data_IF_974081186521
#
_entry.id   IF_974081186521
#
_cell.length_a   1.000
_cell.length_b   1.000
_cell.length_c   1.000
_cell.angle_alpha   90.00
_cell.angle_beta   90.00
_cell.angle_gamma   90.00
#
_symmetry.space_group_name_H-M   'P 1'
#
loop_
_entity.id
_entity.type
_entity.pdbx_description
1 polymer ?
#
# COMPACT_ATOMS: atom_id res chain seq x y z
N UNK A 1 -8.10 8.63 22.88
CA UNK A 1 -7.07 8.42 21.72
C UNK A 1 -7.57 8.04 20.61
N UNK A 2 -8.78 8.27 20.49
CA UNK A 2 -9.44 8.18 19.01
C UNK A 2 -9.91 9.52 18.82
N UNK A 3 -10.14 10.35 19.71
CA UNK A 3 -10.15 12.15 19.45
C UNK A 3 -9.40 12.75 18.73
N UNK A 4 -8.22 11.89 18.94
CA UNK A 4 -7.00 12.69 17.84
C UNK A 4 -6.46 12.54 16.65
N UNK A 5 -7.41 11.01 16.12
CA UNK A 5 -7.14 11.08 14.93
C UNK A 5 -8.09 11.42 13.89
N UNK A 6 -9.49 12.10 14.44
CA UNK A 6 -10.49 12.93 13.69
C UNK A 6 -10.10 14.19 13.45
N UNK A 7 -9.34 14.85 14.07
CA UNK A 7 -8.61 16.33 13.97
C UNK A 7 -7.83 16.52 13.21
N UNK A 8 -6.96 15.66 13.09
CA UNK A 8 -5.94 15.25 12.24
C UNK A 8 -5.84 15.35 10.43
N UNK A 9 -7.16 14.49 10.06
CA UNK A 9 -6.84 14.03 8.64
C UNK A 9 -7.21 15.01 8.14
N UNK A 10 -8.10 16.07 8.51
CA UNK A 10 -7.95 17.18 7.25
C UNK A 10 -6.99 18.20 7.01
N UNK A 11 -5.90 17.87 7.98
CA UNK A 11 -4.47 18.65 7.12
C UNK A 11 -3.60 17.58 7.46
N UNK A 12 -3.74 16.17 6.54
CA UNK A 12 -2.99 15.33 6.46
C UNK A 12 -2.40 14.87 4.93
N UNK A 13 -1.32 14.38 4.89
CA UNK A 13 -0.33 13.93 4.25
C UNK A 13 0.07 12.72 4.60
N UNK A 14 -0.10 11.48 3.95
CA UNK A 14 0.13 10.31 4.02
C UNK A 14 0.54 9.82 2.63
N UNK A 15 2.01 9.06 2.25
CA UNK A 15 2.05 8.22 1.56
C UNK A 15 2.64 6.88 1.92
N UNK A 16 2.37 5.69 1.54
CA UNK A 16 2.71 4.77 1.79
C UNK A 16 2.89 3.77 1.05
N UNK A 17 3.29 4.44 -0.72
CA UNK A 17 3.27 3.75 -2.01
C UNK A 17 4.86 3.77 -1.76
N UNK A 18 4.62 2.50 -2.87
CA UNK A 18 6.24 1.77 -3.14
C UNK A 18 6.85 0.48 -2.21
N UNK A 19 5.77 0.40 -1.09
CA UNK A 19 5.74 -0.31 -0.39
C UNK A 19 5.42 -1.66 -0.54
N UNK A 20 6.69 -2.58 -0.03
CA UNK A 20 6.16 -4.10 -0.46
C UNK A 20 5.84 -4.94 0.77
N UNK A 21 5.40 -6.09 0.76
CA UNK A 21 5.62 -7.41 1.67
C UNK A 21 5.64 -8.83 0.68
N UNK A 22 6.63 -9.48 0.82
CA UNK A 22 7.33 -10.55 0.37
C UNK A 22 7.25 -11.64 1.33
N UNK A 23 6.39 -12.80 0.59
CA UNK A 23 6.49 -14.20 1.83
C UNK A 23 6.65 -15.26 1.28
N UNK A 24 7.58 -16.00 1.59
CA UNK A 24 8.22 -16.99 0.87
C UNK A 24 8.05 -18.13 1.69
N UNK A 25 7.47 -19.89 1.05
CA UNK A 25 7.06 -20.38 1.88
C UNK A 25 8.11 -21.79 0.74
N UNK A 26 8.70 -22.38 1.39
CA UNK A 26 9.51 -23.65 0.79
C UNK A 26 10.48 -24.63 1.40
N UNK A 27 10.62 -25.48 1.07
CA UNK A 27 11.55 -26.59 1.34
C UNK A 27 13.04 -26.55 0.75
N UNK A 28 13.91 -26.60 1.69
CA UNK A 28 15.38 -27.14 0.89
C UNK A 28 15.59 -28.34 1.33
N UNK A 29 16.41 -28.26 0.16
CA UNK A 29 17.20 -29.76 -0.32
C UNK A 29 19.05 -29.37 -0.12
N UNK A 30 19.68 -29.27 0.61
CA UNK A 30 20.73 -29.12 0.81
C UNK A 30 22.16 -30.04 0.56
N UNK A 31 23.18 -29.65 0.21
CA UNK A 31 24.47 -30.33 -0.06
C UNK A 31 25.75 -29.26 -0.04
N UNK A 32 26.70 -29.56 1.04
CA UNK A 32 27.93 -28.42 1.94
C UNK A 32 28.74 -29.36 1.82
N UNK A 33 29.91 -28.55 1.17
CA UNK A 33 31.42 -29.32 1.31
C UNK A 33 32.06 -28.32 1.89
N UNK A 34 32.98 -28.07 2.87
CA UNK A 34 34.02 -27.36 3.27
C UNK A 34 35.36 -28.09 3.43
N UNK A 35 36.10 -26.77 3.22
CA UNK A 35 38.19 -27.70 2.72
C UNK A 35 38.54 -26.39 3.66
N UNK A 36 39.80 -27.21 4.27
CA UNK A 36 40.73 -26.71 4.90
C UNK A 36 41.75 -26.20 3.34
N UNK A 37 41.94 -24.97 3.30
CA UNK A 37 42.88 -24.69 2.20
C UNK A 37 44.25 -24.75 2.32
N UNK A 38 44.59 -24.09 3.93
CA UNK A 38 46.20 -23.94 4.33
C UNK A 38 45.60 -24.16 6.01
N UNK A 39 47.08 -23.56 6.51
CA UNK A 39 47.15 -23.81 8.25
C UNK A 39 45.92 -22.44 8.61
N UNK A 40 45.64 -21.61 7.85
CA UNK A 40 44.97 -20.50 8.30
C UNK A 40 43.59 -20.48 7.55
N UNK A 41 43.12 -21.00 6.25
CA UNK A 41 42.19 -20.73 5.85
C UNK A 41 41.12 -21.75 5.51
N UNK A 42 40.03 -21.71 5.85
CA UNK A 42 39.11 -22.58 5.43
C UNK A 42 38.08 -22.18 4.61
N UNK A 43 37.23 -22.64 3.39
CA UNK A 43 36.36 -21.91 2.80
C UNK A 43 35.31 -23.08 2.53
N UNK A 44 33.89 -22.87 2.53
CA UNK A 44 32.75 -23.48 2.32
C UNK A 44 31.69 -23.10 1.41
N UNK A 45 31.00 -24.34 0.33
CA UNK A 45 30.19 -24.54 -0.39
C UNK A 45 28.78 -25.10 -0.04
N UNK A 46 27.79 -24.50 0.10
CA UNK A 46 26.52 -25.56 -0.21
C UNK A 46 25.40 -25.16 -1.37
N UNK A 47 25.22 -25.98 -1.89
CA UNK A 47 24.04 -25.92 -2.84
C UNK A 47 23.01 -26.29 -2.06
N UNK A 48 22.24 -25.90 -2.95
CA UNK A 48 20.55 -26.13 -2.35
C UNK A 48 19.49 -26.02 -3.49
N UNK A 49 18.86 -27.31 -3.71
CA UNK A 49 17.22 -27.17 -4.55
C UNK A 49 16.32 -26.69 -3.38
N UNK A 50 15.44 -26.11 -3.99
CA UNK A 50 14.38 -25.34 -3.22
C UNK A 50 13.13 -26.16 -4.14
N UNK A 51 11.79 -26.60 -2.69
CA UNK A 51 10.34 -26.79 -3.44
C UNK A 51 9.99 -25.78 -3.16
N UNK A 52 9.44 -25.16 -3.87
CA UNK A 52 8.11 -24.10 -3.37
C UNK A 52 6.81 -24.43 -2.85
N UNK A 53 6.70 -24.14 -1.79
CA UNK A 53 5.18 -24.79 -1.58
C UNK A 53 4.41 -23.26 -1.88
N UNK A 54 4.87 -21.83 -1.46
CA UNK A 54 4.00 -21.06 -1.83
C UNK A 54 4.59 -19.51 -1.94
N UNK A 55 4.36 -18.18 -2.64
CA UNK A 55 4.51 -17.48 -2.41
C UNK A 55 3.35 -16.15 -2.27
N UNK A 56 3.22 -15.03 -1.56
CA UNK A 56 2.40 -13.79 -1.90
C UNK A 56 3.64 -12.46 -1.98
N UNK A 57 3.05 -11.91 -2.93
CA UNK A 57 3.80 -10.93 -2.93
C UNK A 57 2.71 -9.20 -2.78
N UNK A 58 2.68 -8.36 -1.95
CA UNK A 58 1.77 -7.36 -1.86
C UNK A 58 2.74 -6.45 -2.38
N UNK A 59 2.26 -5.07 -3.21
CA UNK A 59 3.01 -3.92 -3.76
C UNK A 59 2.02 -3.00 -3.48
N UNK A 60 1.87 -1.97 -3.07
CA UNK A 60 1.28 -0.68 -2.95
C UNK A 60 1.64 0.23 -3.82
N UNK A 61 1.38 -0.07 -4.86
CA UNK A 61 1.45 1.01 -6.02
C UNK A 61 1.48 2.91 -5.62
N UNK A 62 0.26 2.82 -5.24
CA UNK A 62 -0.20 4.52 -5.16
C UNK A 62 -1.05 4.21 -4.16
N UNK A 63 -0.27 4.51 -2.92
CA UNK A 63 -1.55 4.63 -1.82
C UNK A 63 -0.98 5.70 -0.72
N UNK A 64 -1.99 6.96 -1.19
CA UNK A 64 -1.37 8.14 -0.53
C UNK A 64 -2.87 9.02 -0.28
N UNK A 65 -3.23 9.36 0.84
CA UNK A 65 -4.07 10.60 0.87
C UNK A 65 -3.36 11.70 1.58
N UNK A 66 -4.07 12.68 1.16
CA UNK A 66 -3.99 13.96 1.09
C UNK A 66 -5.11 14.37 1.82
N UNK A 67 -5.03 15.46 2.68
CA UNK A 67 -6.42 16.79 2.81
C UNK A 67 -5.63 17.84 3.58
N UNK A 68 -6.56 18.82 2.76
CA UNK A 68 -6.29 20.14 3.41
C UNK A 68 -7.86 20.93 2.99
N UNK A 69 -8.59 20.74 4.13
CA UNK A 69 -9.90 20.82 4.77
C UNK A 69 -10.42 22.10 5.57
N UNK A 70 -11.38 22.71 5.45
CA UNK A 70 -12.12 23.04 6.39
C UNK A 70 -11.48 23.27 7.89
N UNK A 71 -11.88 23.84 9.01
CA UNK A 71 -11.97 23.04 10.33
C UNK A 71 -13.61 23.45 10.24
N UNK A 72 -14.45 22.73 11.49
CA UNK A 72 -15.79 22.74 11.74
C UNK A 72 -16.71 23.54 11.98
N UNK A 73 -15.71 24.53 12.60
CA UNK A 73 -15.65 26.15 13.02
C UNK A 73 -15.56 27.40 12.21
N UNK A 74 -15.08 26.68 11.16
CA UNK A 74 -15.04 27.93 10.01
C UNK A 74 -16.32 27.11 9.33
N UNK A 75 -16.56 25.99 8.89
CA UNK A 75 -17.93 25.39 8.41
C UNK A 75 -19.06 25.89 9.00
N UNK A 76 -18.92 25.95 10.16
CA UNK A 76 -19.98 26.59 10.73
C UNK A 76 -20.50 27.66 10.85
N UNK A 77 -19.41 28.66 10.91
CA UNK A 77 -19.23 30.19 10.93
C UNK A 77 -19.80 30.67 8.97
N UNK A 78 -19.27 29.87 8.37
CA UNK A 78 -19.42 30.07 7.29
C UNK A 78 -21.54 29.54 6.84
N UNK A 79 -21.63 28.91 7.49
CA UNK A 79 -23.12 28.55 7.30
C UNK A 79 -24.09 28.61 8.01
N UNK A 80 -23.82 30.17 8.99
CA UNK A 80 -24.65 30.76 9.97
C UNK A 80 -25.25 31.63 9.04
N UNK A 81 -26.44 31.92 8.81
CA UNK A 81 -27.51 33.13 8.55
C UNK A 81 -27.29 34.33 9.25
N UNK A 82 -27.02 34.55 10.48
CA UNK A 82 -26.83 35.65 11.51
C UNK A 82 -25.01 36.01 11.40
N UNK A 83 -24.23 35.30 11.05
CA UNK A 83 -22.96 35.64 10.33
C UNK A 83 -23.11 36.79 9.36
N UNK A 84 -23.96 36.36 8.13
CA UNK A 84 -23.98 37.15 7.19
C UNK A 84 -24.60 38.06 7.16
N UNK A 85 -26.21 38.43 7.63
CA UNK A 85 -27.01 39.23 7.83
C UNK A 85 -26.13 40.54 8.58
N UNK A 86 -25.60 39.89 9.66
CA UNK A 86 -24.95 41.11 10.31
C UNK A 86 -23.72 42.13 9.49
N UNK A 87 -22.88 41.79 8.61
CA UNK A 87 -22.22 41.95 7.37
C UNK A 87 -22.91 43.42 6.90
N UNK A 88 -22.33 44.41 6.38
CA UNK A 88 -22.91 45.32 5.38
C UNK A 88 -22.69 44.65 3.98
N UNK A 89 -23.07 45.39 2.88
CA UNK A 89 -23.24 44.69 1.74
C UNK A 89 -22.22 44.94 0.91
N UNK A 90 -20.78 45.58 1.07
CA UNK A 90 -19.26 45.39 1.00
C UNK A 90 -19.01 44.61 1.47
N UNK A 91 -18.96 44.66 2.50
CA UNK A 91 -18.56 43.53 3.60
C UNK A 91 -18.70 42.24 3.29
N UNK A 92 -19.66 41.73 3.14
CA UNK A 92 -20.02 40.37 2.25
C UNK A 92 -19.60 40.35 1.26
N UNK A 93 -19.57 41.11 0.17
CA UNK A 93 -18.63 40.93 -0.86
C UNK A 93 -17.29 40.63 -0.44
N UNK A 94 -16.87 41.29 -0.09
CA UNK A 94 -14.76 41.13 0.14
C UNK A 94 -15.26 39.72 1.29
N UNK A 95 -15.75 39.56 1.86
CA UNK A 95 -15.59 38.01 2.49
C UNK A 95 -15.70 36.90 1.74
N UNK A 96 -17.48 37.30 0.37
CA UNK A 96 -17.38 35.87 -0.47
C UNK A 96 -15.99 35.91 -1.25
N UNK A 97 -15.30 37.05 -1.76
CA UNK A 97 -14.28 36.80 -2.92
C UNK A 97 -13.03 36.63 -1.57
N UNK A 98 -12.72 36.30 -0.19
CA UNK A 98 -11.50 35.81 0.16
C UNK A 98 -12.35 34.56 0.42
N UNK A 99 -13.11 34.22 0.63
CA UNK A 99 -13.73 32.75 0.79
C UNK A 99 -13.51 31.55 -0.65
N UNK A 100 -13.75 32.34 -1.91
CA UNK A 100 -13.67 31.90 -2.96
C UNK A 100 -12.18 31.65 -3.38
N UNK A 101 -11.37 32.22 -3.31
CA UNK A 101 -9.78 32.06 -3.25
C UNK A 101 -9.56 30.87 -2.24
N UNK A 102 -10.06 31.38 -0.99
CA UNK A 102 -9.08 29.96 0.46
C UNK A 102 -10.52 28.26 -0.52
N UNK A 103 -11.41 28.57 -0.77
CA UNK A 103 -11.86 27.51 -1.14
C UNK A 103 -11.00 26.90 -2.42
N UNK A 104 -10.45 27.50 -2.89
CA UNK A 104 -9.62 27.17 -4.36
C UNK A 104 -8.43 26.04 -3.90
N UNK A 105 -8.11 26.70 -2.83
CA UNK A 105 -6.67 25.77 -2.10
C UNK A 105 -7.52 24.60 -1.30
N UNK A 106 -8.26 24.31 -1.03
CA UNK A 106 -8.63 23.17 -0.35
C UNK A 106 -9.10 22.13 -1.83
N UNK A 107 -8.48 20.62 -0.86
CA UNK A 107 -8.30 20.00 -1.42
C UNK A 107 -8.81 18.58 -0.52
N UNK A 108 -9.30 17.06 -0.65
CA UNK A 108 -8.86 16.19 -0.38
C UNK A 108 -8.52 15.02 -1.57
N UNK A 109 -7.78 13.82 -1.49
CA UNK A 109 -7.31 12.84 -2.01
C UNK A 109 -7.30 11.57 -1.46
N UNK A 110 -8.11 10.42 -1.77
CA UNK A 110 -7.18 9.52 -1.52
C UNK A 110 -7.34 8.49 -2.79
N UNK A 111 -6.19 7.83 -3.01
CA UNK A 111 -5.70 7.08 -3.80
C UNK A 111 -4.98 5.45 -3.10
N UNK A 112 -5.42 4.51 -3.94
CA UNK A 112 -6.02 3.45 -3.37
C UNK A 112 -5.27 2.94 -4.80
N UNK A 113 -4.29 1.83 -4.99
CA UNK A 113 -3.96 1.15 -5.68
C UNK A 113 -2.69 0.16 -5.24
N UNK A 114 -2.91 -1.06 -5.80
CA UNK A 114 -2.18 -2.32 -5.17
C UNK A 114 -2.02 -3.55 -5.93
N UNK A 115 -1.24 -4.32 -5.68
CA UNK A 115 -0.82 -5.20 -6.29
C UNK A 115 -0.19 -6.91 -5.94
N UNK A 116 -1.56 -7.92 -5.59
CA UNK A 116 -1.28 -8.98 -5.10
C UNK A 116 -0.77 -10.34 -6.21
N UNK A 117 0.27 -10.70 -5.91
CA UNK A 117 0.51 -11.60 -6.68
C UNK A 117 0.74 -13.48 -5.92
N UNK A 118 0.33 -13.92 -5.80
CA UNK A 118 0.11 -15.39 -5.30
C UNK A 118 0.60 -16.60 -6.08
N UNK A 119 1.01 -17.41 -5.39
CA UNK A 119 1.52 -18.70 -6.19
C UNK A 119 1.29 -19.64 -5.00
N UNK A 120 0.20 -20.04 -4.62
CA UNK A 120 0.18 -21.53 -3.88
C UNK A 120 -0.75 -22.23 -5.01
N UNK A 121 -0.76 -23.68 -4.65
CA UNK A 121 -1.76 -24.46 -5.22
C UNK A 121 -3.07 -24.59 -4.07
N UNK A 122 -4.06 -24.45 -4.62
CA UNK A 122 -5.49 -24.44 -3.64
C UNK A 122 -5.68 -23.28 -3.47
N UNK A 123 -5.36 -22.23 -3.84
CA UNK A 123 -5.47 -21.10 -3.62
C UNK A 123 -6.65 -20.31 -5.16
N UNK A 124 -8.17 -20.40 -4.51
CA UNK A 124 -9.21 -19.89 -5.49
C UNK A 124 -9.68 -18.46 -5.06
N UNK A 125 -9.98 -18.18 -5.70
CA UNK A 125 -10.16 -16.58 -6.44
C UNK A 125 -11.88 -16.60 -6.36
N UNK A 126 -12.72 -16.09 -5.78
CA UNK A 126 -13.75 -16.18 -6.44
C UNK A 126 -14.51 -15.15 -6.88
N UNK A 127 -15.27 -14.64 -7.82
CA UNK A 127 -16.21 -13.80 -8.18
C UNK A 127 -17.70 -13.94 -8.01
N UNK A 128 -18.05 -13.02 -7.78
CA UNK A 128 -19.59 -13.42 -7.59
C UNK A 128 -20.53 -13.51 -9.03
N UNK A 129 -21.96 -13.69 -8.88
CA UNK A 129 -22.38 -13.63 -10.33
C UNK A 129 -22.77 -11.58 -10.58
N UNK A 130 -22.14 -11.72 -12.01
CA UNK A 130 -22.58 -9.82 -11.99
C UNK A 130 -21.51 -9.13 -11.60
N UNK A 131 -20.18 -9.56 -10.76
CA UNK A 131 -18.99 -8.63 -10.39
C UNK A 131 -18.04 -8.90 -11.06
N UNK A 132 -17.03 -8.62 -12.24
CA UNK A 132 -15.79 -8.90 -12.61
C UNK A 132 -14.26 -8.56 -11.76
N UNK A 133 -14.76 -8.51 -10.38
CA UNK A 133 -13.66 -8.63 -9.42
C UNK A 133 -14.05 -9.85 -8.22
N UNK A 134 -12.37 -9.72 -7.58
CA UNK A 134 -12.66 -10.81 -6.25
C UNK A 134 -13.60 -10.22 -5.42
N UNK A 135 -14.63 -11.20 -5.19
CA UNK A 135 -15.30 -10.79 -3.74
C UNK A 135 -15.41 -11.92 -2.68
N UNK A 136 -14.21 -12.77 -2.75
CA UNK A 136 -14.02 -13.65 -1.79
C UNK A 136 -12.90 -14.29 -1.87
N UNK A 137 -12.05 -15.06 -1.20
CA UNK A 137 -10.69 -15.99 -1.43
C UNK A 137 -11.12 -17.33 -0.64
N UNK A 138 -10.97 -18.29 -1.25
CA UNK A 138 -11.15 -19.84 -0.59
C UNK A 138 -9.97 -20.77 -1.03
N UNK A 139 -9.25 -21.25 0.71
CA UNK A 139 -8.17 -21.85 0.78
C UNK A 139 -8.11 -23.34 1.09
N UNK A 140 -7.91 -24.12 0.10
CA UNK A 140 -8.32 -25.92 0.34
C UNK A 140 -6.31 -26.51 0.64
N UNK A 141 -6.36 -26.38 1.63
CA UNK A 141 -5.09 -27.05 2.02
C UNK A 141 -4.96 -28.56 1.86
N UNK A 142 -5.54 -28.91 0.88
CA UNK A 142 -5.93 -30.16 0.75
C UNK A 142 -5.07 -30.75 -0.90
N UNK A 143 -5.29 -29.38 -1.35
CA UNK A 143 -4.46 -29.37 -2.57
C UNK A 143 -3.23 -28.68 -2.21
N UNK A 144 -2.58 -28.40 -1.44
CA UNK A 144 -1.09 -28.20 -1.07
C UNK A 144 -0.50 -28.99 -2.01
N UNK A 145 0.58 -28.30 -2.28
CA UNK A 145 1.69 -28.62 -3.30
C UNK A 145 2.93 -27.94 -3.23
N UNK A 146 4.11 -27.95 -4.48
CA UNK A 146 5.15 -27.78 -5.22
C UNK A 146 4.21 -26.58 -6.01
N UNK A 147 5.14 -25.94 -6.13
CA UNK A 147 3.89 -24.10 -6.48
C UNK A 147 5.03 -24.17 -7.34
N UNK A 148 6.57 -24.26 -7.22
CA UNK A 148 7.65 -23.77 -7.97
C UNK A 148 8.93 -24.80 -7.24
N UNK A 149 9.62 -24.31 -8.32
CA UNK A 149 11.62 -25.24 -7.91
C UNK A 149 12.37 -23.93 -7.75
N UNK A 150 13.55 -24.06 -7.20
CA UNK A 150 14.32 -23.03 -7.14
C UNK A 150 15.63 -23.57 -6.62
N UNK A 151 16.40 -22.43 -6.84
CA UNK A 151 17.91 -23.07 -6.43
C UNK A 151 18.61 -22.11 -5.67
N UNK A 152 19.39 -22.53 -4.76
CA UNK A 152 20.42 -21.62 -3.37
C UNK A 152 21.60 -21.97 -3.54
N UNK A 153 22.34 -21.08 -2.99
CA UNK A 153 23.62 -21.31 -2.46
C UNK A 153 24.43 -20.31 -1.60
N UNK A 154 24.95 -21.52 -0.36
CA UNK A 154 25.83 -20.48 0.33
C UNK A 154 27.34 -20.76 0.25
N UNK A 155 28.17 -19.42 0.58
CA UNK A 155 29.34 -19.41 0.41
C UNK A 155 30.38 -18.82 1.48
N UNK A 156 31.17 -19.72 2.43
CA UNK A 156 31.29 -19.23 3.71
C UNK A 156 33.29 -19.45 3.89
N UNK A 157 33.62 -18.13 4.50
CA UNK A 157 35.11 -18.45 4.27
C UNK A 157 35.79 -18.28 6.08
N UNK A 158 36.42 -18.64 6.44
CA UNK A 158 37.22 -18.27 7.97
C UNK A 158 38.51 -18.46 7.53
N UNK A 159 39.07 -17.42 7.88
CA UNK A 159 40.37 -17.03 8.44
C UNK A 159 41.10 -16.39 9.68
N UNK A 160 42.40 -17.53 10.03
CA UNK A 160 43.12 -17.49 11.11
C UNK A 160 44.11 -16.00 11.08
N UNK A 161 43.64 -15.17 11.83
CA UNK A 161 44.65 -13.86 11.67
C UNK A 161 45.47 -14.27 12.91
N UNK A 162 45.17 -14.59 13.88
CA UNK A 162 46.21 -14.87 15.12
C UNK A 162 45.96 -16.14 15.32
N UNK A 163 46.57 -16.55 16.06
CA UNK A 163 46.50 -17.59 16.86
C UNK A 163 45.34 -17.98 17.74
N UNK A 164 44.66 -16.68 18.26
CA UNK A 164 43.65 -16.68 19.11
C UNK A 164 42.57 -15.59 18.68
N UNK A 165 42.69 -15.71 17.18
CA UNK A 165 41.88 -14.89 16.32
C UNK A 165 41.86 -15.31 14.78
N UNK A 166 40.30 -15.29 14.95
CA UNK A 166 39.93 -16.05 13.54
C UNK A 166 38.30 -15.13 13.24
N UNK A 167 38.65 -14.55 11.98
CA UNK A 167 37.82 -13.76 11.39
C UNK A 167 36.44 -14.92 10.06
N UNK A 168 35.88 -14.90 10.06
CA UNK A 168 34.70 -15.03 9.17
C UNK A 168 33.59 -14.75 8.37
N UNK A 169 33.56 -14.95 7.09
CA UNK A 169 32.62 -14.03 6.30
C UNK A 169 31.79 -14.87 5.58
N UNK A 170 30.30 -15.49 5.61
CA UNK A 170 29.56 -15.81 4.42
C UNK A 170 27.98 -15.08 4.02
N UNK A 171 28.18 -15.75 2.62
CA UNK A 171 26.77 -14.78 2.45
C UNK A 171 25.98 -16.56 1.99
N UNK A 172 24.46 -16.24 2.36
CA UNK A 172 23.70 -17.35 2.56
C UNK A 172 22.52 -17.16 1.90
N UNK A 173 22.00 -17.87 1.07
CA UNK A 173 20.86 -17.81 0.30
C UNK A 173 20.75 -17.01 -0.79
N UNK A 174 21.83 -16.79 -1.50
CA UNK A 174 21.99 -16.56 -2.85
C UNK A 174 21.20 -17.38 -3.82
N UNK A 175 19.92 -16.89 -4.32
CA UNK A 175 19.22 -17.88 -4.84
C UNK A 175 18.22 -17.32 -5.24
N UNK A 176 17.28 -18.50 -5.84
CA UNK A 176 15.58 -17.71 -6.81
C UNK A 176 14.84 -18.49 -6.32
N UNK A 177 13.46 -18.28 -6.57
CA UNK A 177 12.44 -19.71 -6.68
C UNK A 177 11.59 -19.15 -7.75
N UNK A 178 11.29 -20.40 -8.75
CA UNK A 178 10.91 -19.96 -10.27
C UNK A 178 9.15 -20.89 -10.38
N UNK A 179 7.98 -19.38 -9.74
CA UNK A 179 6.73 -19.92 -9.16
C UNK A 179 6.09 -21.13 -10.91
N UNK A 180 5.47 -21.76 -10.98
CA UNK A 180 4.36 -21.86 -12.30
C UNK A 180 3.30 -20.98 -12.51
N UNK A 181 3.32 -21.18 -13.71
CA UNK A 181 2.17 -20.26 -14.10
C UNK A 181 1.00 -20.73 -13.43
N UNK A 182 0.74 -21.95 -13.53
CA UNK A 182 -0.56 -23.00 -13.17
C UNK A 182 -0.62 -22.04 -11.82
N UNK A 183 0.14 -22.14 -10.90
CA UNK A 183 -0.02 -21.62 -9.48
C UNK A 183 -0.41 -20.38 -9.05
N UNK A 184 0.15 -18.97 -10.44
CA UNK A 184 0.25 -18.07 -9.99
C UNK A 184 -1.12 -17.28 -10.45
N UNK A 185 -1.57 -16.37 -9.67
CA UNK A 185 -2.65 -15.74 -9.79
C UNK A 185 -2.29 -14.03 -9.62
N UNK A 186 -2.85 -12.84 -10.55
CA UNK A 186 -2.26 -11.99 -10.07
C UNK A 186 -3.80 -11.03 -9.60
N UNK A 187 -3.59 -10.11 -8.35
CA UNK A 187 -5.01 -9.68 -8.52
C UNK A 187 -4.40 -8.41 -8.34
N UNK A 188 -4.99 -7.25 -9.05
CA UNK A 188 -5.19 -5.86 -8.94
C UNK A 188 -5.92 -4.89 -8.28
N UNK A 189 -5.43 -4.20 -7.65
CA UNK A 189 -6.80 -3.18 -7.22
C UNK A 189 -5.83 -1.34 -7.91
N UNK A 190 -7.08 -0.89 -8.64
CA UNK A 190 -6.85 -0.03 -9.04
C UNK A 190 -7.89 1.09 -8.92
N UNK A 191 -9.14 1.00 -8.05
CA UNK A 191 -10.21 2.37 -7.98
C UNK A 191 -10.30 3.70 -8.33
N UNK A 192 -10.75 4.17 -8.91
CA UNK A 192 -11.07 5.59 -9.31
C UNK A 192 -10.18 6.52 -8.09
N UNK A 193 -10.01 7.42 -8.28
CA UNK A 193 -9.30 7.79 -6.83
C UNK A 193 -10.46 8.85 -6.22
N UNK A 194 -10.60 9.15 -4.83
CA UNK A 194 -11.75 10.03 -4.45
C UNK A 194 -10.58 11.53 -4.50
N UNK A 195 -11.98 11.99 -4.98
CA UNK A 195 -10.58 13.55 -5.21
C UNK A 195 -12.44 14.75 -4.82
N UNK A 196 -11.48 15.05 -3.76
CA UNK A 196 -12.30 16.50 -3.62
C UNK A 196 -11.26 18.34 -3.95
N UNK A 197 -11.97 18.42 -4.80
CA UNK A 197 -11.63 19.48 -5.76
C UNK A 197 -11.81 20.63 -5.36
N UNK A 198 -11.10 22.06 -4.44
CA UNK A 198 -11.63 22.81 -3.75
C UNK A 198 -12.14 24.13 -4.78
N UNK A 199 -11.60 23.83 -6.02
CA UNK A 199 -11.88 24.74 -7.22
C UNK A 199 -13.41 24.81 -7.83
N UNK A 200 -13.79 23.47 -7.98
CA UNK A 200 -15.70 22.95 -7.65
C UNK A 200 -16.53 24.10 -6.89
N UNK A 201 -15.85 24.45 -5.33
CA UNK A 201 -16.64 25.34 -4.51
C UNK A 201 -16.50 26.55 -4.52
N UNK A 202 -15.21 26.96 -5.15
CA UNK A 202 -14.63 28.31 -5.62
C UNK A 202 -15.39 28.77 -6.77
N UNK A 203 -15.78 27.83 -7.55
CA UNK A 203 -16.68 28.11 -8.80
C UNK A 203 -18.12 28.43 -8.25
N UNK A 204 -18.33 27.64 -7.22
CA UNK A 204 -19.94 28.36 -6.87
C UNK A 204 -19.91 29.59 -6.69
N UNK A 205 -19.21 30.12 -5.59
CA UNK A 205 -19.36 31.37 -5.01
C UNK A 205 -19.07 32.38 -5.71
N UNK A 206 -20.02 33.10 -6.16
CA UNK A 206 -20.82 34.36 -6.36
C UNK A 206 -20.63 35.82 -5.48
N UNK A 207 -19.74 36.86 -6.21
CA UNK A 207 -19.48 37.96 -4.98
C UNK A 207 -20.82 39.04 -5.20
N UNK A 208 -21.69 38.70 -6.12
CA UNK A 208 -22.86 39.43 -6.41
C UNK A 208 -23.92 38.66 -5.50
N UNK A 209 -23.95 37.32 -4.96
CA UNK A 209 -24.76 36.90 -4.38
C UNK A 209 -23.86 36.22 -2.92
N UNK A 210 -23.47 36.95 -2.39
CA UNK A 210 -22.49 36.62 -1.27
C UNK A 210 -22.90 35.31 -0.51
N UNK A 211 -23.83 35.23 0.30
CA UNK A 211 -24.40 34.68 1.60
C UNK A 211 -25.20 33.24 1.00
N UNK A 212 -25.98 33.55 0.16
CA UNK A 212 -26.24 32.52 -0.40
C UNK A 212 -25.08 31.85 -1.47
N UNK A 213 -24.78 31.74 -2.27
CA UNK A 213 -23.37 31.33 -2.84
C UNK A 213 -22.68 30.33 -2.02
N UNK A 214 -21.96 31.00 -0.90
CA UNK A 214 -20.56 30.54 0.29
C UNK A 214 -21.51 29.60 0.57
N UNK A 215 -23.43 29.37 1.63
CA UNK A 215 -24.15 28.53 2.22
C UNK A 215 -24.25 27.28 1.03
N UNK A 216 -24.06 27.35 -0.11
CA UNK A 216 -24.61 26.70 -0.68
C UNK A 216 -22.73 25.84 -1.47
N UNK A 217 -21.64 26.69 -1.15
CA UNK A 217 -20.73 26.11 -1.37
C UNK A 217 -20.11 25.19 -0.04
N UNK A 218 -20.68 25.83 0.89
CA UNK A 218 -20.13 25.22 2.03
C UNK A 218 -21.03 23.60 2.62
N UNK A 219 -22.37 24.47 2.08
CA UNK A 219 -22.94 23.00 1.57
C UNK A 219 -22.59 21.56 1.63
N UNK A 220 -22.30 21.86 -0.07
CA UNK A 220 -21.72 21.12 -1.11
C UNK A 220 -20.69 20.26 -0.65
N UNK A 221 -19.38 20.99 0.00
CA UNK A 221 -18.27 20.76 0.17
C UNK A 221 -18.37 20.16 2.05
N UNK A 222 -19.37 20.12 2.41
CA UNK A 222 -19.58 19.61 3.63
C UNK A 222 -20.09 17.92 3.61
N UNK A 223 -20.94 18.08 2.50
CA UNK A 223 -21.78 16.56 2.33
C UNK A 223 -20.90 15.59 1.15
N UNK A 224 -20.23 16.33 0.22
CA UNK A 224 -18.58 16.15 -0.15
C UNK A 224 -17.74 15.05 0.72
N UNK A 225 -17.53 16.19 1.85
CA UNK A 225 -16.13 16.14 2.81
C UNK A 225 -17.26 14.29 4.01
N UNK A 226 -18.20 14.81 3.92
CA UNK A 226 -18.79 13.45 4.62
C UNK A 226 -19.11 12.19 4.08
N UNK A 227 -18.97 12.04 2.81
CA UNK A 227 -19.11 11.41 1.98
C UNK A 227 -17.42 10.49 1.55
N UNK A 228 -16.26 11.11 1.87
CA UNK A 228 -14.98 11.37 1.78
C UNK A 228 -14.82 10.68 3.44
N UNK A 229 -15.46 11.13 4.35
CA UNK A 229 -15.13 10.42 5.69
C UNK A 229 -15.47 8.91 6.03
N UNK A 230 -16.39 8.78 5.67
CA UNK A 230 -17.36 7.77 5.34
C UNK A 230 -16.74 6.73 4.85
N UNK A 231 -16.67 6.79 4.01
CA UNK A 231 -15.55 5.97 3.20
C UNK A 231 -14.18 5.77 3.52
N UNK A 232 -13.10 6.42 4.68
CA UNK A 232 -11.83 6.52 5.21
C UNK A 232 -12.14 5.74 6.12
N UNK A 233 -13.34 6.34 7.12
CA UNK A 233 -13.73 5.88 9.02
C UNK A 233 -14.11 4.50 8.48
N UNK A 234 -15.26 4.12 7.96
CA UNK A 234 -16.07 3.11 7.86
C UNK A 234 -15.02 1.49 7.38
N UNK A 235 -13.78 1.43 6.82
CA UNK A 235 -13.39 0.65 6.24
C UNK A 235 -13.48 0.83 5.16
N UNK A 236 -14.24 1.20 4.24
CA UNK A 236 -14.70 1.28 2.99
C UNK A 236 -13.37 0.91 1.65
N UNK A 237 -12.73 1.46 2.18
CA UNK A 237 -11.51 1.42 1.78
C UNK A 237 -10.84 0.39 1.17
N UNK A 238 -10.61 -0.64 2.25
CA UNK A 238 -10.26 -1.92 2.04
C UNK A 238 -11.53 -2.96 1.89
N UNK A 239 -12.43 -2.65 1.48
CA UNK A 239 -13.21 -3.32 1.05
C UNK A 239 -13.77 -4.20 -0.25
N UNK A 240 -13.68 -5.49 -0.55
CA UNK A 240 -13.83 -5.96 -2.49
C UNK A 240 -14.56 -5.24 -2.76
N UNK A 241 -15.34 -4.54 -3.04
CA UNK A 241 -16.17 -3.83 -3.81
C UNK A 241 -15.37 -2.55 -4.12
N UNK A 242 -14.91 -1.73 -3.01
CA UNK A 242 -14.22 -0.53 -3.41
C UNK A 242 -12.67 -0.83 -3.99
N UNK A 243 -12.18 -1.81 -4.11
CA UNK A 243 -11.05 -2.03 -4.16
C UNK A 243 -11.15 -3.02 -6.11
N UNK A 244 -11.89 -3.36 -5.99
CA UNK A 244 -12.34 -3.68 -7.00
C UNK A 244 -10.56 -4.91 -7.95
N UNK A 245 -10.49 -5.78 -7.11
CA UNK A 245 -9.50 -6.87 -7.26
C UNK A 245 -9.94 -7.32 -8.55
N UNK A 246 -9.32 -6.86 -9.63
CA UNK A 246 -9.39 -7.61 -10.90
C UNK A 246 -8.38 -8.85 -10.94
N UNK A 247 -8.83 -9.55 -11.18
CA UNK A 247 -8.01 -11.14 -11.17
C UNK A 247 -7.42 -11.41 -13.13
N UNK A 248 -6.42 -11.50 -12.34
CA UNK A 248 -5.40 -12.28 -14.18
C UNK A 248 -4.66 -13.75 -14.03
N UNK A 249 -4.88 -13.93 -14.96
CA UNK A 249 -3.91 -15.31 -14.89
C UNK A 249 -2.80 -14.78 -15.33
N UNK A 250 -1.33 -15.29 -14.41
CA UNK A 250 -0.28 -15.29 -14.83
C UNK A 250 0.30 -15.49 -16.37
N UNK A 251 0.57 -14.72 -17.31
CA UNK A 251 1.49 -14.93 -18.54
C UNK A 251 2.58 -16.00 -18.51
N UNK A 252 3.41 -15.49 -17.56
CA UNK A 252 4.78 -16.50 -18.06
C UNK A 252 4.87 -17.13 -16.21
N UNK A 253 6.11 -17.81 -16.14
CA UNK A 253 6.56 -18.04 -14.39
C UNK A 253 7.23 -16.68 -13.93
N UNK A 254 6.94 -16.81 -12.53
CA UNK A 254 7.26 -15.56 -12.48
C UNK A 254 8.44 -16.40 -11.07
N UNK A 255 9.30 -15.41 -10.88
CA UNK A 255 10.18 -15.37 -10.15
C UNK A 255 11.01 -14.63 -8.72
N UNK A 256 10.76 -15.19 -7.57
CA UNK A 256 11.36 -14.48 -6.23
C UNK A 256 12.88 -14.80 -6.05
N UNK A 257 13.30 -13.92 -5.67
CA UNK A 257 14.42 -13.96 -4.69
C UNK A 257 14.26 -14.40 -3.46
N UNK A 258 15.76 -14.81 -3.36
CA UNK A 258 15.42 -15.55 -1.53
C UNK A 258 16.15 -14.40 -0.82
N UNK A 259 15.79 -14.19 0.20
CA UNK A 259 16.52 -12.93 0.87
C UNK A 259 17.76 -13.23 1.94
N UNK A 260 18.80 -12.79 0.79
CA UNK A 260 20.29 -13.34 0.58
C UNK A 260 20.95 -12.38 2.30
N UNK A 261 21.68 -13.27 2.79
CA UNK A 261 22.40 -12.68 4.41
C UNK A 261 23.83 -12.70 4.60
N UNK A 262 23.99 -11.40 4.81
CA UNK A 262 25.64 -11.73 5.21
C UNK A 262 25.91 -11.80 6.34
N UNK A 263 26.46 -12.33 7.08
CA UNK A 263 26.91 -12.95 8.21
C UNK A 263 28.57 -12.83 8.26
N UNK A 264 29.12 -11.74 9.20
CA UNK A 264 30.60 -11.77 9.84
C UNK A 264 30.71 -11.82 11.13
N UNK A 265 31.64 -12.48 11.23
CA UNK A 265 31.95 -12.93 12.84
C UNK A 265 33.55 -13.27 12.85
N UNK A 266 33.96 -12.66 14.36
CA UNK A 266 35.29 -13.11 14.94
C UNK A 266 35.16 -13.52 16.10
N UNK A 267 36.16 -14.65 16.42
CA UNK A 267 36.17 -15.35 17.35
C UNK A 267 37.87 -15.64 17.96
#
# INVERSE_FOLDING_TARGET
>A
EMETVEENWRNSNYDISGQQLNINAYTEIGLGLSRQINSRLTVGARVKALLGIGNMELKLKNVAMSANLPSDAEIAKWSDENYWSGLSQQEAIKQATELKTKFDNYHANLNVGAELKSSFKGLELQEEEGKDYVTDFEFDSGKLGIAGYGFGIDLGASYKILDNLTVSASILDLGFISWSKSSTKIASANPDPIDIKGSTYAAMVDPANPETSVMNAVKQLQDDTQGYMDRVTNGDVLDYDMLQLEVGDAKESRKSRLASTLVLGAE
#
